data_IF_498202794508
#
_entry.id   IF_498202794508
#
_cell.length_a   1.000
_cell.length_b   1.000
_cell.length_c   1.000
_cell.angle_alpha   90.00
_cell.angle_beta   90.00
_cell.angle_gamma   90.00
#
_symmetry.space_group_name_H-M   'P 1'
#
loop_
_entity.id
_entity.type
_entity.pdbx_description
1 polymer ?
#
# COMPACT_ATOMS: atom_id res chain seq x y z
N UNK A 1 21.67 -11.02 11.36
CA UNK A 1 22.47 -10.17 12.26
C UNK A 1 23.49 -10.79 12.32
N UNK A 2 24.58 -10.10 12.12
CA UNK A 2 26.06 -10.40 11.98
C UNK A 2 26.97 -9.91 13.58
N UNK A 3 27.62 -11.01 13.98
CA UNK A 3 28.26 -10.69 15.33
C UNK A 3 29.65 -9.98 15.16
N UNK A 4 29.55 -9.00 14.84
CA UNK A 4 30.83 -8.01 14.31
C UNK A 4 29.92 -5.90 14.70
N UNK A 5 29.86 -5.84 15.94
CA UNK A 5 29.34 -4.55 16.55
C UNK A 5 28.24 -3.68 15.75
N UNK A 6 27.83 -4.14 14.45
CA UNK A 6 27.18 -3.16 13.63
C UNK A 6 26.58 -3.38 12.55
N UNK A 7 26.21 -2.20 11.90
CA UNK A 7 25.85 -2.51 10.11
C UNK A 7 25.65 -0.88 9.40
N UNK A 8 25.29 -1.60 8.46
CA UNK A 8 25.04 0.03 7.68
C UNK A 8 23.57 -0.12 6.74
N UNK A 9 22.48 0.27 7.25
CA UNK A 9 21.12 0.52 6.04
C UNK A 9 21.79 -0.13 4.61
N UNK A 10 21.03 -0.44 4.41
CA UNK A 10 21.14 -1.93 2.83
C UNK A 10 20.66 -0.49 2.07
N UNK A 11 19.87 0.39 2.02
CA UNK A 11 19.39 1.53 1.50
C UNK A 11 20.28 2.78 0.88
N UNK A 12 21.49 2.29 1.57
CA UNK A 12 22.77 3.10 1.11
C UNK A 12 23.73 2.72 0.18
N UNK A 13 23.16 2.54 -1.67
CA UNK A 13 23.63 2.16 -2.50
C UNK A 13 24.99 3.23 -2.62
N UNK A 14 25.05 4.16 -2.41
CA UNK A 14 26.48 4.91 -2.58
C UNK A 14 27.81 4.12 -2.32
N UNK A 15 28.79 3.83 -2.70
CA UNK A 15 30.21 3.29 -2.58
C UNK A 15 30.95 3.73 -1.47
N UNK A 16 30.92 5.02 -2.50
CA UNK A 16 31.79 5.93 -1.12
C UNK A 16 31.29 6.25 0.35
N UNK A 17 29.38 7.10 0.29
CA UNK A 17 29.36 6.50 1.78
C UNK A 17 29.45 5.56 2.25
N UNK A 18 29.09 4.43 1.86
CA UNK A 18 28.68 3.05 2.60
C UNK A 18 30.66 3.06 2.75
N UNK A 19 31.46 3.03 1.94
CA UNK A 19 33.54 3.22 3.13
C UNK A 19 33.43 4.47 4.36
N UNK A 20 33.10 5.76 3.55
CA UNK A 20 32.70 7.14 4.72
C UNK A 20 32.31 6.07 6.74
N UNK A 21 30.89 5.49 6.20
CA UNK A 21 30.34 5.48 7.39
C UNK A 21 30.46 4.10 7.87
N UNK A 22 31.32 3.07 7.28
CA UNK A 22 32.03 2.10 7.77
C UNK A 22 33.29 2.44 8.71
N UNK A 23 33.99 3.06 8.10
CA UNK A 23 35.47 3.71 8.89
C UNK A 23 34.62 4.51 10.14
N UNK A 24 33.89 5.39 10.03
CA UNK A 24 32.53 6.09 10.94
C UNK A 24 32.40 5.10 12.44
N UNK A 25 32.26 4.33 11.82
CA UNK A 25 31.61 2.69 12.86
C UNK A 25 32.52 2.14 12.98
N UNK A 26 33.93 1.92 12.72
CA UNK A 26 35.23 1.38 13.42
C UNK A 26 35.85 2.67 14.40
N UNK A 27 35.49 3.75 13.91
CA UNK A 27 35.72 4.67 15.13
C UNK A 27 35.12 4.79 16.27
N UNK A 28 34.02 4.01 16.31
CA UNK A 28 33.35 4.09 17.47
C UNK A 28 33.76 3.16 18.51
N UNK A 29 33.78 3.54 19.42
CA UNK A 29 34.01 2.76 21.08
C UNK A 29 32.57 2.00 21.29
N UNK A 30 31.96 0.66 20.59
CA UNK A 30 30.90 0.22 21.22
C UNK A 30 31.35 -1.19 21.94
N UNK A 31 30.76 -1.14 23.18
CA UNK A 31 30.96 -1.97 24.30
C UNK A 31 30.05 -3.07 23.66
N UNK A 32 31.05 -4.12 24.61
CA UNK A 32 30.75 -5.84 24.19
C UNK A 32 29.45 -5.86 24.84
N UNK A 33 28.35 -6.80 23.78
CA UNK A 33 26.96 -6.89 23.86
C UNK A 33 25.75 -5.73 23.13
N UNK A 34 26.70 -4.88 22.51
CA UNK A 34 25.95 -3.61 21.97
C UNK A 34 26.17 -4.16 20.45
N UNK A 35 25.31 -3.44 19.78
CA UNK A 35 25.36 -3.72 18.31
C UNK A 35 24.76 -1.98 17.14
N UNK A 36 25.64 -1.75 16.91
CA UNK A 36 24.83 0.13 15.70
C UNK A 36 24.85 0.04 14.89
N UNK A 37 23.56 0.09 14.07
CA UNK A 37 23.34 0.26 12.81
C UNK A 37 22.72 1.78 12.36
N UNK A 38 23.68 2.27 11.18
CA UNK A 38 23.23 3.52 10.64
C UNK A 38 22.30 3.48 9.86
N UNK A 39 21.58 4.33 10.04
CA UNK A 39 20.10 4.60 9.34
C UNK A 39 20.28 5.26 8.16
N UNK A 40 19.13 5.39 7.55
CA UNK A 40 19.64 5.25 5.86
C UNK A 40 19.29 7.33 6.38
N UNK A 41 19.17 7.95 7.23
CA UNK A 41 19.07 9.47 7.55
C UNK A 41 20.15 9.93 8.13
N UNK A 42 21.20 8.80 8.14
CA UNK A 42 22.84 8.59 8.89
C UNK A 42 23.79 8.92 7.42
N UNK A 43 23.21 8.86 6.10
CA UNK A 43 23.96 8.81 5.32
C UNK A 43 24.92 9.99 4.67
N UNK A 44 24.21 11.19 4.74
CA UNK A 44 24.95 12.75 4.85
C UNK A 44 25.42 13.28 6.26
N UNK A 45 25.35 12.41 7.11
CA UNK A 45 26.01 13.21 8.59
C UNK A 45 27.13 12.71 8.72
N UNK A 46 28.24 13.69 9.58
CA UNK A 46 29.52 14.09 10.11
C UNK A 46 29.61 12.89 10.89
N UNK A 47 31.27 12.79 11.12
CA UNK A 47 31.65 11.43 12.20
C UNK A 47 31.01 12.35 13.58
N UNK A 48 30.78 13.56 13.89
CA UNK A 48 30.64 14.53 15.02
C UNK A 48 29.34 14.42 15.60
N UNK A 49 28.30 14.42 14.40
CA UNK A 49 26.57 14.00 14.55
C UNK A 49 26.53 12.45 14.37
N UNK A 50 27.00 11.94 14.03
CA UNK A 50 26.39 9.93 14.36
C UNK A 50 27.30 9.97 15.55
N UNK A 51 28.37 10.61 16.22
CA UNK A 51 28.84 10.20 17.50
C UNK A 51 28.00 10.51 18.76
N UNK A 52 27.68 12.19 18.68
CA UNK A 52 26.47 12.48 19.40
C UNK A 52 25.30 11.63 19.75
N UNK A 53 24.59 11.27 18.21
CA UNK A 53 23.77 10.84 18.47
C UNK A 53 23.62 9.15 19.07
N UNK A 54 25.07 8.48 19.32
CA UNK A 54 25.48 7.09 19.65
C UNK A 54 25.52 7.28 21.11
N UNK A 55 26.44 8.62 21.53
CA UNK A 55 26.81 9.15 22.76
C UNK A 55 25.04 9.69 23.85
N UNK A 56 24.16 9.84 23.15
CA UNK A 56 22.99 10.25 23.50
C UNK A 56 22.20 8.90 23.37
N UNK A 57 22.39 7.99 22.65
CA UNK A 57 21.49 6.74 22.70
C UNK A 57 22.23 5.48 23.72
N UNK A 58 23.49 5.78 24.22
CA UNK A 58 23.72 5.56 25.44
C UNK A 58 23.33 6.01 26.57
N UNK A 59 23.04 7.18 26.33
CA UNK A 59 23.07 7.96 27.97
C UNK A 59 21.36 7.77 28.53
N UNK A 60 20.80 7.27 27.01
CA UNK A 60 19.11 6.87 27.40
C UNK A 60 18.84 5.20 27.59
N UNK A 61 19.76 4.83 26.92
CA UNK A 61 20.39 3.33 28.12
C UNK A 61 20.61 2.97 29.01
N UNK A 62 21.68 4.36 29.53
CA UNK A 62 22.23 3.88 30.69
C UNK A 62 20.63 4.12 32.08
N UNK A 63 19.98 5.55 31.26
CA UNK A 63 19.11 5.83 32.40
C UNK A 63 17.60 4.42 31.92
N UNK A 64 17.22 4.08 30.94
CA UNK A 64 16.62 2.88 30.81
C UNK A 64 17.06 1.75 31.99
N UNK A 65 18.50 1.41 32.09
CA UNK A 65 18.86 0.34 33.04
C UNK A 65 18.83 0.83 34.35
N UNK A 66 18.99 2.02 35.02
CA UNK A 66 18.51 2.58 36.26
C UNK A 66 17.26 2.51 36.71
N UNK A 67 16.56 3.40 35.15
CA UNK A 67 15.03 3.21 35.83
C UNK A 67 14.25 1.60 36.39
N UNK A 68 15.12 0.59 35.35
CA UNK A 68 14.66 -0.20 35.53
C UNK A 68 14.82 -1.33 36.90
N UNK A 69 16.29 -1.06 37.47
CA UNK A 69 16.91 -1.43 38.44
C UNK A 69 16.46 -0.77 39.86
N UNK A 70 15.70 0.41 39.75
CA UNK A 70 14.74 1.27 40.70
C UNK A 70 13.33 0.98 40.87
N UNK A 71 12.68 0.38 39.69
CA UNK A 71 11.22 0.33 39.25
C UNK A 71 10.87 -1.24 40.27
N UNK A 72 9.75 -1.13 41.02
CA UNK A 72 8.88 -2.15 41.35
C UNK A 72 7.84 -2.33 40.11
N UNK A 73 7.82 -3.70 39.66
CA UNK A 73 6.59 -3.77 38.50
C UNK A 73 5.65 -4.18 38.95
N UNK A 74 4.57 -4.18 37.69
CA UNK A 74 4.78 -2.99 36.46
C UNK A 74 4.92 -1.63 36.60
N UNK A 75 5.82 -0.80 35.69
CA UNK A 75 5.79 0.01 35.88
C UNK A 75 6.42 0.50 34.27
N UNK A 76 6.47 2.07 33.88
CA UNK A 76 6.58 2.06 32.26
C UNK A 76 8.22 2.94 32.77
N UNK A 77 9.29 2.49 32.59
CA UNK A 77 10.31 2.51 32.42
C UNK A 77 11.10 3.48 31.14
N UNK A 78 10.37 3.17 30.17
CA UNK A 78 10.45 4.34 28.85
C UNK A 78 9.21 4.94 28.08
N UNK A 79 8.92 5.90 27.75
CA UNK A 79 8.08 6.52 27.01
C UNK A 79 8.42 6.57 25.68
N UNK A 80 8.17 5.75 24.69
CA UNK A 80 9.05 6.68 23.09
C UNK A 80 8.85 7.43 22.58
N UNK A 81 9.70 8.39 22.27
CA UNK A 81 9.60 9.73 22.32
C UNK A 81 8.25 10.49 21.52
N UNK A 82 8.11 11.46 22.17
CA UNK A 82 6.81 11.90 21.54
C UNK A 82 6.95 12.43 19.45
N UNK A 83 5.68 13.17 19.44
CA UNK A 83 5.52 13.35 18.11
C UNK A 83 6.78 14.32 17.61
N UNK A 84 6.75 15.45 18.60
CA UNK A 84 7.94 16.32 18.07
C UNK A 84 9.45 15.76 17.92
N UNK A 85 9.82 14.95 18.68
CA UNK A 85 11.16 14.59 19.35
C UNK A 85 10.93 13.61 18.07
N UNK A 86 10.20 12.40 17.60
CA UNK A 86 10.14 11.74 16.34
C UNK A 86 10.15 12.00 15.27
N UNK A 87 9.28 13.23 15.01
CA UNK A 87 9.29 14.11 13.69
C UNK A 87 10.74 14.71 13.19
N UNK A 88 11.90 15.36 14.43
CA UNK A 88 12.89 15.93 14.34
C UNK A 88 13.79 14.83 14.20
N UNK A 89 13.48 13.52 14.76
CA UNK A 89 14.84 11.96 14.77
C UNK A 89 14.81 11.87 13.37
N UNK A 90 13.89 11.66 12.27
CA UNK A 90 13.21 10.65 11.49
C UNK A 90 12.91 11.53 10.42
N UNK A 91 13.11 13.14 10.39
CA UNK A 91 12.82 13.82 9.53
C UNK A 91 13.85 15.11 8.70
N UNK A 92 14.30 15.35 10.01
CA UNK A 92 15.12 16.78 10.13
C UNK A 92 16.77 16.28 8.92
N UNK A 93 16.29 17.83 8.22
CA UNK A 93 18.04 17.24 7.41
C UNK A 93 18.16 19.12 7.53
N UNK A 94 19.53 18.91 7.29
CA UNK A 94 20.63 20.29 7.04
C UNK A 94 19.95 21.30 6.05
N UNK A 95 19.67 21.28 4.81
CA UNK A 95 18.89 21.69 3.76
C UNK A 95 17.60 22.26 4.22
N UNK A 96 17.09 21.72 5.41
CA UNK A 96 16.06 22.38 6.18
C UNK A 96 16.23 23.83 6.92
N UNK A 97 15.79 25.17 6.19
CA UNK A 97 16.29 26.54 6.70
C UNK A 97 15.73 26.96 8.08
N UNK A 98 14.24 26.79 8.66
CA UNK A 98 13.97 26.92 9.51
C UNK A 98 13.29 25.56 9.85
N UNK A 99 12.53 25.08 11.67
CA UNK A 99 11.36 24.59 12.07
C UNK A 99 10.24 25.60 13.18
N UNK A 100 9.60 25.59 12.15
CA UNK A 100 8.61 26.46 13.03
C UNK A 100 7.75 25.42 13.92
N UNK A 101 7.75 25.66 15.10
CA UNK A 101 6.90 25.24 15.91
C UNK A 101 5.72 26.13 16.71
N UNK A 102 4.26 25.98 16.84
CA UNK A 102 3.25 26.57 17.16
C UNK A 102 3.27 25.71 18.77
N UNK A 103 2.48 26.71 19.74
CA UNK A 103 2.76 26.49 21.09
C UNK A 103 3.86 26.23 22.02
N UNK A 104 4.03 26.93 23.32
CA UNK A 104 5.27 27.05 23.90
C UNK A 104 5.47 25.72 24.59
N UNK A 105 4.87 24.86 25.36
CA UNK A 105 5.46 23.48 25.52
C UNK A 105 6.09 23.10 24.48
N UNK A 106 5.57 22.81 23.24
CA UNK A 106 6.26 21.81 22.02
C UNK A 106 7.14 22.75 21.30
N UNK A 107 7.73 24.13 21.37
CA UNK A 107 8.68 24.82 21.00
C UNK A 107 9.75 24.60 22.12
N UNK A 108 9.89 24.26 23.35
CA UNK A 108 10.61 24.22 24.47
C UNK A 108 11.34 22.76 23.82
N UNK A 109 10.44 21.73 24.07
CA UNK A 109 10.82 20.16 23.93
C UNK A 109 11.61 20.25 22.19
N UNK A 110 11.25 20.91 21.74
CA UNK A 110 11.44 20.74 20.29
C UNK A 110 13.14 21.14 20.40
N UNK A 111 13.16 22.57 21.15
CA UNK A 111 14.58 22.97 20.70
C UNK A 111 15.50 22.50 21.77
N UNK A 112 14.88 21.91 22.95
CA UNK A 112 15.75 21.37 23.70
C UNK A 112 16.59 19.80 23.51
N UNK A 113 15.54 18.82 22.45
CA UNK A 113 15.99 17.93 21.47
C UNK A 113 17.22 18.45 20.38
N UNK A 114 16.69 18.99 20.00
CA UNK A 114 17.71 20.02 19.02
C UNK A 114 18.95 20.58 19.46
N UNK A 115 19.48 20.95 21.05
CA UNK A 115 20.30 20.99 21.67
C UNK A 115 21.23 19.96 21.84
N UNK A 116 20.52 18.82 21.89
CA UNK A 116 21.01 17.50 22.70
C UNK A 116 21.47 16.71 21.66
N UNK A 117 20.93 17.01 20.46
CA UNK A 117 21.58 16.49 19.03
C UNK A 117 22.25 17.19 18.44
N UNK A 118 21.94 18.30 17.54
CA UNK A 118 22.97 19.09 16.87
C UNK A 118 22.74 20.94 17.52
N UNK A 119 23.30 20.84 18.29
CA UNK A 119 23.46 22.21 19.30
C UNK A 119 23.59 23.71 18.23
N UNK A 120 24.38 23.20 17.32
CA UNK A 120 24.44 24.61 16.01
C UNK A 120 23.50 25.06 15.42
N UNK A 121 22.53 23.83 15.38
CA UNK A 121 21.22 24.24 14.61
C UNK A 121 19.64 24.09 15.22
N UNK A 122 20.21 24.46 16.75
CA UNK A 122 18.97 24.82 17.80
C UNK A 122 18.66 26.36 17.70
N UNK A 123 19.22 27.10 16.51
CA UNK A 123 18.83 28.12 16.22
C UNK A 123 17.52 27.95 15.15
N UNK A 124 17.90 27.64 14.39
CA UNK A 124 16.50 26.86 13.37
C UNK A 124 15.45 26.73 13.76
N UNK A 125 15.28 26.43 15.62
CA UNK A 125 14.19 25.68 15.78
C UNK A 125 13.49 27.04 16.49
N UNK A 126 12.54 28.10 15.34
CA UNK A 126 11.64 28.98 15.81
C UNK A 126 10.36 28.99 16.25
N UNK A 127 9.93 29.93 17.02
CA UNK A 127 8.44 29.47 18.07
C UNK A 127 7.37 30.19 16.60
N UNK A 128 6.43 29.88 16.45
CA UNK A 128 5.64 30.19 15.94
C UNK A 128 4.79 31.48 16.58
N UNK A 129 4.84 33.08 16.11
CA UNK A 129 4.10 33.81 17.22
C UNK A 129 3.04 34.59 16.48
N UNK A 130 2.91 34.58 15.69
CA UNK A 130 1.60 35.00 14.80
C UNK A 130 0.11 34.05 15.22
N UNK A 131 -0.71 35.39 15.87
CA UNK A 131 -1.58 35.01 16.71
C UNK A 131 -2.96 35.30 16.32
N UNK A 132 -2.92 35.87 14.78
CA UNK A 132 -4.18 36.08 13.77
C UNK A 132 -4.24 35.01 12.63
N UNK A 133 -3.13 34.30 12.19
CA UNK A 133 -2.98 32.91 10.89
C UNK A 133 -2.94 32.32 11.84
N UNK A 134 -3.21 31.33 11.84
CA UNK A 134 -2.73 29.80 12.57
C UNK A 134 -1.49 29.19 11.50
N UNK A 135 -0.40 28.61 12.07
CA UNK A 135 0.70 28.12 11.43
C UNK A 135 0.55 27.63 9.99
N UNK A 136 -0.52 26.43 9.83
CA UNK A 136 -0.71 25.57 8.72
C UNK A 136 -1.56 26.52 7.71
N UNK A 137 -2.31 27.60 8.22
CA UNK A 137 -3.42 28.67 6.83
C UNK A 137 -2.02 29.64 6.40
N UNK A 138 -1.02 29.78 7.54
CA UNK A 138 -0.16 31.06 6.48
C UNK A 138 0.57 30.52 5.84
N UNK A 139 1.24 28.78 5.59
CA UNK A 139 2.04 28.17 5.47
C UNK A 139 1.03 27.17 3.87
N UNK A 140 -0.30 27.68 3.29
CA UNK A 140 -1.21 26.85 2.79
C UNK A 140 -1.03 25.35 2.92
N UNK A 141 -0.95 24.82 4.20
CA UNK A 141 -0.82 23.38 4.57
C UNK A 141 -1.86 22.62 4.38
N UNK A 142 -3.33 23.72 4.99
CA UNK A 142 -4.29 23.40 5.05
C UNK A 142 -5.32 22.57 3.87
N UNK A 143 -5.38 23.39 3.14
CA UNK A 143 -5.89 22.70 1.73
C UNK A 143 -4.94 21.68 1.01
N UNK A 144 -3.70 21.41 1.44
CA UNK A 144 -3.15 20.26 1.11
C UNK A 144 -3.89 19.08 2.18
N UNK A 145 -4.03 19.38 3.51
CA UNK A 145 -4.24 17.78 4.35
C UNK A 145 -5.70 17.70 3.97
N UNK A 146 -6.60 19.01 3.55
CA UNK A 146 -7.95 18.55 3.23
C UNK A 146 -8.46 17.67 1.96
N UNK A 147 -6.86 18.11 0.75
CA UNK A 147 -7.25 17.45 -0.56
C UNK A 147 -6.50 15.94 -0.27
N UNK A 148 -6.01 15.76 1.04
CA UNK A 148 -5.50 14.22 1.01
C UNK A 148 -6.76 13.58 1.42
N UNK A 149 -8.18 13.72 1.67
CA UNK A 149 -9.17 12.77 2.00
C UNK A 149 -9.95 12.65 0.42
N UNK A 150 -9.58 13.46 -0.67
CA UNK A 150 -10.10 13.12 -2.00
C UNK A 150 -9.02 12.15 -2.56
N UNK A 151 -9.93 11.49 -3.82
CA UNK A 151 -9.14 10.18 -3.72
C UNK A 151 -8.81 11.03 -5.21
N UNK A 152 -9.10 11.79 -5.83
CA UNK A 152 -8.81 12.65 -6.79
C UNK A 152 -7.27 13.72 -6.19
N UNK A 153 -6.52 13.63 -7.20
CA UNK A 153 -5.14 14.40 -6.81
C UNK A 153 -4.73 15.36 -8.48
N UNK A 154 -4.93 16.69 -8.68
CA UNK A 154 -4.53 17.59 -9.78
C UNK A 154 -3.43 17.73 -9.83
N UNK A 155 -2.93 17.26 -10.61
CA UNK A 155 -1.03 17.70 -11.74
C UNK A 155 -1.61 19.11 -12.12
N UNK A 156 -0.33 20.35 -12.02
CA UNK A 156 -0.13 21.57 -12.64
C UNK A 156 -0.33 21.36 -13.98
N UNK A 157 0.23 20.68 -14.40
CA UNK A 157 0.00 20.74 -16.21
C UNK A 157 -1.30 20.22 -16.22
N UNK A 158 -2.44 19.98 -15.50
CA UNK A 158 -4.33 19.80 -15.55
C UNK A 158 -4.38 18.57 -16.33
N UNK A 159 -3.76 17.66 -15.75
CA UNK A 159 -4.03 16.39 -15.72
C UNK A 159 -4.52 16.45 -13.87
N UNK A 160 -4.82 14.56 -14.07
CA UNK A 160 -5.01 14.66 -12.80
C UNK A 160 -4.72 12.85 -12.20
N UNK A 161 -4.58 12.19 -11.16
CA UNK A 161 -4.52 11.11 -9.94
C UNK A 161 -5.93 10.62 -9.93
N UNK A 162 -6.05 9.49 -10.01
CA UNK A 162 -7.61 8.94 -9.43
C UNK A 162 -6.93 7.76 -8.39
N UNK A 163 -6.64 7.41 -7.18
CA UNK A 163 -6.08 6.71 -6.19
C UNK A 163 -7.33 6.24 -5.46
N UNK A 164 -7.31 5.17 -6.16
CA UNK A 164 -8.62 3.87 -5.35
C UNK A 164 -7.67 2.79 -4.62
N UNK A 165 -7.97 2.94 -2.76
CA UNK A 165 -7.41 1.41 -2.21
C UNK A 165 -9.09 0.48 -1.88
N UNK A 166 -8.06 -0.64 -2.24
CA UNK A 166 -9.06 -2.05 -2.83
C UNK A 166 -8.60 -3.09 -1.13
N UNK A 167 -9.27 -4.02 -1.20
CA UNK A 167 -9.14 -5.19 0.03
C UNK A 167 -7.49 -5.28 0.16
N UNK A 168 -6.93 -5.86 -1.60
CA UNK A 168 -5.46 -6.20 -2.03
C UNK A 168 -4.23 -5.50 -1.81
N UNK A 169 -4.70 -4.35 -2.87
CA UNK A 169 -4.03 -3.46 -3.31
C UNK A 169 -4.45 -1.87 -3.32
N UNK A 170 -3.49 -1.22 -3.59
CA UNK A 170 -3.97 0.48 -4.10
C UNK A 170 -3.63 0.61 -5.70
N UNK A 171 -4.18 0.98 -6.73
CA UNK A 171 -4.76 1.16 -8.10
C UNK A 171 -4.45 2.36 -7.68
N UNK A 172 -3.58 3.19 -8.73
CA UNK A 172 -3.33 4.84 -8.83
C UNK A 172 -3.29 5.07 -10.86
N UNK A 173 -4.66 5.73 -11.34
CA UNK A 173 -4.76 6.15 -12.39
C UNK A 173 -4.05 7.65 -12.85
N UNK A 174 -4.00 7.48 -14.27
CA UNK A 174 -2.80 8.88 -14.47
C UNK A 174 -3.93 9.45 -16.02
N UNK A 175 -4.75 10.45 -15.08
CA UNK A 175 -5.18 10.99 -16.40
C UNK A 175 -4.77 12.51 -17.07
N UNK A 176 -4.40 12.61 -18.88
CA UNK A 176 -4.14 14.15 -19.17
C UNK A 176 -5.00 15.39 -19.22
N UNK A 177 -6.17 14.62 -18.68
CA UNK A 177 -7.52 16.10 -18.43
C UNK A 177 -7.88 17.09 -19.18
N UNK A 178 -6.86 18.26 -18.75
CA UNK A 178 -7.17 19.36 -19.84
C UNK A 178 -5.91 19.57 -21.19
N UNK A 179 -5.04 18.94 -20.35
CA UNK A 179 -3.68 19.04 -20.98
C UNK A 179 -3.19 19.51 -22.67
N UNK A 180 -4.42 18.45 -23.17
CA UNK A 180 -4.38 17.75 -24.43
C UNK A 180 -4.34 19.03 -25.45
N UNK A 181 -4.29 20.36 -25.20
CA UNK A 181 -4.14 21.21 -26.11
C UNK A 181 -3.23 21.14 -27.31
N UNK A 182 -2.03 20.51 -26.75
CA UNK A 182 -0.40 20.09 -27.17
C UNK A 182 -0.36 19.37 -28.64
N UNK A 183 -0.03 19.86 -29.85
CA UNK A 183 0.04 19.08 -31.02
C UNK A 183 0.60 17.59 -30.90
N UNK A 184 0.81 17.06 -30.10
CA UNK A 184 1.62 15.84 -29.80
C UNK A 184 1.74 15.24 -28.38
N UNK A 185 0.66 14.38 -28.80
CA UNK A 185 -0.20 13.67 -27.80
C UNK A 185 0.70 12.39 -26.92
N UNK A 186 1.72 12.50 -27.60
CA UNK A 186 3.32 11.62 -27.02
C UNK A 186 3.78 12.49 -25.97
N UNK A 187 4.17 13.63 -26.82
CA UNK A 187 4.92 14.59 -25.49
C UNK A 187 3.88 14.86 -24.30
N UNK A 188 3.06 15.29 -24.32
CA UNK A 188 2.09 15.42 -23.38
C UNK A 188 1.68 14.14 -22.61
N UNK A 189 1.63 13.16 -22.71
CA UNK A 189 1.73 12.05 -21.81
C UNK A 189 2.75 12.09 -21.54
N UNK A 190 4.40 11.52 -22.04
CA UNK A 190 5.59 11.60 -21.17
C UNK A 190 5.62 13.09 -19.81
N UNK A 191 5.24 14.06 -20.35
CA UNK A 191 4.93 15.35 -19.50
C UNK A 191 4.11 15.16 -18.14
N UNK A 192 3.09 14.56 -18.85
CA UNK A 192 2.55 14.32 -17.22
C UNK A 192 2.48 12.62 -16.53
N UNK A 193 2.87 12.02 -17.45
CA UNK A 193 3.45 10.83 -16.27
C UNK A 193 4.54 11.42 -15.55
N UNK A 194 5.61 11.77 -16.32
CA UNK A 194 6.93 12.49 -15.40
C UNK A 194 5.93 13.25 -14.16
N UNK A 195 5.50 13.87 -14.47
CA UNK A 195 4.46 14.73 -13.41
C UNK A 195 3.80 13.79 -12.50
N UNK A 196 3.00 12.86 -12.96
CA UNK A 196 2.35 11.66 -11.94
C UNK A 196 3.68 11.09 -10.78
N UNK A 197 5.03 10.63 -11.83
CA UNK A 197 5.62 10.08 -11.00
C UNK A 197 6.29 10.96 -9.55
N UNK A 198 6.42 12.14 -9.59
CA UNK A 198 6.41 12.95 -8.67
C UNK A 198 5.40 12.96 -8.05
N UNK A 199 4.30 13.37 -7.71
CA UNK A 199 3.02 13.33 -7.13
C UNK A 199 2.55 12.14 -6.57
N UNK A 200 2.71 11.43 -7.19
CA UNK A 200 2.51 9.66 -6.70
C UNK A 200 3.74 9.96 -5.13
N UNK A 201 4.62 9.87 -5.86
CA UNK A 201 5.90 9.77 -4.80
C UNK A 201 5.54 11.02 -3.20
N UNK A 202 4.69 11.59 -3.54
CA UNK A 202 4.57 12.77 -2.22
C UNK A 202 3.42 12.41 -1.90
N UNK A 203 2.31 11.28 -2.46
CA UNK A 203 1.27 11.19 -1.84
C UNK A 203 1.46 9.57 -0.93
N UNK A 204 2.05 8.97 -1.53
CA UNK A 204 2.49 7.58 -0.88
C UNK A 204 2.87 7.83 0.61
N UNK A 205 3.70 8.97 0.32
CA UNK A 205 3.91 9.63 1.84
C UNK A 205 3.42 10.03 2.70
N UNK A 206 2.09 11.24 2.17
CA UNK A 206 1.55 11.78 2.68
C UNK A 206 0.22 10.88 3.10
N UNK A 207 0.01 9.92 2.60
CA UNK A 207 -1.10 9.60 2.61
C UNK A 207 -1.22 7.83 3.91
N UNK A 208 0.54 7.35 3.73
CA UNK A 208 1.38 6.85 4.44
C UNK A 208 0.23 5.28 3.63
N UNK A 209 0.23 5.16 2.22
CA UNK A 209 -0.14 3.84 1.54
C UNK A 209 0.86 3.42 1.48
N UNK A 210 0.43 1.86 1.31
CA UNK A 210 1.73 1.09 1.30
C UNK A 210 0.58 -0.65 1.06
N UNK A 211 1.34 -1.60 1.32
CA UNK A 211 1.28 -2.88 0.42
C UNK A 211 1.58 -3.22 -1.20
N UNK A 212 0.81 -4.01 -1.78
CA UNK A 212 1.04 -3.55 -3.57
C UNK A 212 0.49 -2.36 -3.64
N UNK A 213 0.91 -2.13 -4.66
CA UNK A 213 0.74 -0.39 -5.39
C UNK A 213 0.49 -0.95 -7.06
N UNK A 214 -0.02 -0.44 -7.59
CA UNK A 214 -0.08 -0.87 -9.19
C UNK A 214 -0.74 0.66 -9.57
N UNK A 215 0.17 1.36 -10.75
CA UNK A 215 -0.02 2.57 -11.51
C UNK A 215 -0.18 2.64 -13.06
N UNK A 216 -1.25 2.56 -13.34
CA UNK A 216 -1.20 2.58 -14.52
C UNK A 216 -0.92 4.20 -15.23
N UNK A 217 0.26 3.76 -15.80
CA UNK A 217 0.25 5.53 -16.20
C UNK A 217 -0.01 5.49 -18.13
N UNK A 218 -0.06 6.74 -18.48
CA UNK A 218 -0.21 6.84 -19.45
C UNK A 218 0.59 6.13 -20.83
N UNK A 219 -0.11 5.22 -21.69
CA UNK A 219 0.89 4.56 -22.67
C UNK A 219 1.64 5.26 -23.49
N UNK A 220 2.35 5.14 -23.78
CA UNK A 220 3.73 5.73 -24.53
C UNK A 220 4.61 4.51 -25.48
N UNK A 221 4.79 4.91 -26.82
CA UNK A 221 5.10 3.88 -27.62
C UNK A 221 6.59 3.65 -27.41
N UNK A 222 7.25 4.71 -26.94
CA UNK A 222 8.72 4.68 -26.67
C UNK A 222 9.15 3.69 -25.40
N UNK A 223 9.61 2.63 -25.62
CA UNK A 223 10.15 2.31 -24.44
C UNK A 223 10.87 3.08 -23.50
N UNK A 224 11.95 3.75 -24.35
CA UNK A 224 12.79 5.15 -23.68
C UNK A 224 11.94 5.57 -22.91
N UNK A 225 10.49 6.05 -23.45
CA UNK A 225 9.84 7.26 -22.45
C UNK A 225 9.46 5.94 -21.03
N UNK A 226 8.97 5.60 -21.12
CA UNK A 226 8.75 4.06 -19.51
C UNK A 226 9.74 4.15 -18.90
N UNK A 227 11.27 3.88 -19.09
CA UNK A 227 12.41 3.79 -18.56
C UNK A 227 12.39 5.42 -17.86
N UNK A 228 12.32 6.53 -18.48
CA UNK A 228 12.01 7.92 -17.49
C UNK A 228 11.44 7.72 -17.05
N UNK A 229 9.93 7.44 -17.25
CA UNK A 229 9.05 7.14 -15.86
C UNK A 229 9.43 6.31 -14.72
N UNK A 230 9.84 5.46 -14.70
CA UNK A 230 10.14 4.27 -14.14
C UNK A 230 11.64 5.26 -12.87
N UNK A 231 12.53 5.88 -13.72
CA UNK A 231 13.37 6.69 -13.50
C UNK A 231 13.10 7.83 -12.54
N UNK A 232 12.00 8.48 -13.01
CA UNK A 232 11.53 9.72 -12.19
C UNK A 232 10.89 9.74 -11.07
N UNK A 233 10.18 8.06 -10.94
CA UNK A 233 9.31 7.42 -10.14
C UNK A 233 10.28 7.24 -8.35
N UNK A 234 11.31 6.25 -9.41
CA UNK A 234 12.44 5.64 -8.37
C UNK A 234 13.08 7.19 -7.58
N UNK A 235 13.64 8.34 -8.46
CA UNK A 235 13.76 9.42 -7.68
C UNK A 235 13.11 10.01 -7.21
N UNK A 236 11.61 10.52 -6.76
CA UNK A 236 10.54 11.01 -6.16
C UNK A 236 10.63 10.10 -4.96
N UNK A 237 10.87 8.35 -4.83
CA UNK A 237 10.41 7.50 -3.75
C UNK A 237 12.00 7.72 -2.80
N UNK A 238 13.20 8.05 -3.17
CA UNK A 238 14.33 8.15 -2.93
C UNK A 238 14.91 8.40 -1.50
N UNK A 239 14.11 9.27 -1.16
CA UNK A 239 13.71 10.04 0.42
C UNK A 239 12.58 9.17 1.52
N UNK A 240 11.68 8.37 0.49
CA UNK A 240 10.77 7.23 1.43
C UNK A 240 11.64 6.65 2.45
N UNK A 241 11.15 6.79 3.49
CA UNK A 241 11.58 5.78 4.99
C UNK A 241 10.87 4.14 4.90
N UNK A 242 9.56 4.01 3.91
CA UNK A 242 9.51 2.87 3.87
C UNK A 242 9.99 2.07 2.51
N UNK A 243 10.57 0.85 3.26
CA UNK A 243 11.20 -0.17 2.06
C UNK A 243 10.04 -0.08 0.95
N UNK A 244 10.54 -0.46 -0.02
CA UNK A 244 10.20 -0.10 -1.37
C UNK A 244 10.78 -1.17 -2.78
N UNK A 245 9.72 -1.62 -3.06
CA UNK A 245 10.33 -2.55 -4.43
C UNK A 245 9.90 -2.14 -5.44
N UNK A 246 10.12 -1.65 -6.81
CA UNK A 246 9.74 -1.00 -7.55
C UNK A 246 10.11 -2.24 -8.79
N UNK A 247 8.87 -2.39 -9.76
CA UNK A 247 8.94 -3.44 -11.12
C UNK A 247 9.05 -2.26 -11.90
N UNK A 248 8.85 -2.40 -13.31
CA UNK A 248 9.01 -2.04 -14.65
C UNK A 248 7.54 -1.76 -15.00
N UNK A 249 7.37 -0.84 -16.09
CA UNK A 249 5.86 -0.80 -16.27
C UNK A 249 5.68 -2.23 -17.45
N UNK A 250 4.94 -2.73 -17.32
CA UNK A 250 4.44 -3.91 -18.24
C UNK A 250 4.20 -3.81 -19.23
N UNK A 251 3.79 -5.14 -20.06
CA UNK A 251 3.06 -4.79 -21.75
C UNK A 251 1.80 -3.95 -21.28
N UNK A 252 1.38 -4.43 -20.17
CA UNK A 252 -0.09 -3.52 -20.34
C UNK A 252 0.00 -2.35 -20.13
N UNK A 253 0.73 -1.49 -19.77
CA UNK A 253 0.75 -0.04 -19.42
C UNK A 253 1.17 0.14 -17.71
N UNK A 254 0.69 -1.10 -16.89
CA UNK A 254 0.88 -1.14 -15.78
C UNK A 254 2.24 -1.10 -15.22
N UNK A 255 2.67 -0.17 -14.14
CA UNK A 255 3.91 -0.65 -13.14
C UNK A 255 3.53 -1.28 -11.97
N UNK A 256 3.85 -2.11 -11.50
CA UNK A 256 3.95 -2.79 -9.75
C UNK A 256 4.74 -2.06 -8.97
N UNK A 257 4.27 -1.86 -8.06
CA UNK A 257 5.49 -2.03 -6.29
C UNK A 257 4.71 -2.04 -5.36
N UNK A 258 5.66 -2.49 -4.49
CA UNK A 258 5.49 -3.09 -3.14
C UNK A 258 5.99 -1.68 -1.96
N UNK A 259 5.70 -1.34 -0.91
CA UNK A 259 5.55 -0.47 -0.27
C UNK A 259 5.62 -0.77 1.64
N UNK A 260 6.13 -0.68 2.15
CA UNK A 260 6.38 -1.16 3.40
C UNK A 260 5.59 -0.50 4.07
N UNK A 261 4.33 -1.16 5.13
CA UNK A 261 3.44 -0.52 5.70
C UNK A 261 4.38 0.05 6.65
N UNK A 262 3.87 1.21 7.61
CA UNK A 262 4.84 1.80 8.62
C UNK A 262 3.94 2.15 10.09
N UNK A 263 2.82 2.77 9.41
CA UNK A 263 1.83 3.10 10.52
C UNK A 263 0.31 2.23 9.09
N UNK A 264 -1.36 2.71 9.79
CA UNK A 264 -2.05 2.85 8.98
C UNK A 264 -2.25 3.46 8.19
N UNK A 265 -2.76 3.83 7.08
CA UNK A 265 -2.80 4.86 6.63
C UNK A 265 -3.91 5.89 6.80
N UNK A 266 -3.92 7.22 6.46
CA UNK A 266 -4.65 8.20 6.54
C UNK A 266 -6.38 7.76 6.20
N UNK A 267 -6.55 7.26 5.50
CA UNK A 267 -8.00 6.25 5.68
C UNK A 267 -8.48 5.66 6.80
N UNK A 268 -7.35 4.47 7.08
CA UNK A 268 -7.95 3.48 8.09
C UNK A 268 -7.68 4.19 9.86
N UNK A 269 -7.45 5.44 9.47
CA UNK A 269 -7.25 6.21 10.71
C UNK A 269 -8.40 7.83 11.29
N UNK A 270 -9.20 7.81 9.65
CA UNK A 270 -9.76 8.76 9.67
C UNK A 270 -11.25 9.07 9.08
N UNK A 271 -11.32 7.59 8.09
CA UNK A 271 -12.93 7.31 8.05
C UNK A 271 -13.01 5.92 8.46
N UNK A 272 -14.54 5.61 8.42
CA UNK A 272 -15.25 4.60 8.71
C UNK A 272 -15.50 3.65 7.93
N UNK A 273 -15.98 2.82 7.60
CA UNK A 273 -16.71 2.05 6.82
C UNK A 273 -17.98 2.47 6.41
N UNK A 274 -18.25 2.94 5.02
CA UNK A 274 -19.70 3.90 4.71
C UNK A 274 -20.89 2.53 4.88
N UNK A 275 -21.93 2.76 5.92
CA UNK A 275 -22.77 2.55 6.62
C UNK A 275 -23.70 1.94 5.67
N UNK A 276 -23.75 2.52 4.03
CA UNK A 276 -24.46 2.71 2.88
C UNK A 276 -23.69 1.37 2.43
N UNK A 277 -23.22 1.74 1.49
CA UNK A 277 -22.28 0.63 0.18
C UNK A 277 -21.51 -0.37 1.25
N UNK A 278 -21.27 -0.63 2.51
CA UNK A 278 -20.66 -1.54 3.10
C UNK A 278 -19.02 -1.12 2.72
N UNK A 279 -18.49 -0.38 2.42
CA UNK A 279 -17.15 -0.13 1.77
C UNK A 279 -17.01 -0.51 0.28
N UNK A 280 -18.13 -0.94 -0.24
CA UNK A 280 -18.03 -1.30 -1.88
C UNK A 280 -17.93 -0.43 -2.65
N UNK A 281 -18.74 1.08 -2.40
CA UNK A 281 -18.99 2.12 -3.55
C UNK A 281 -20.29 2.20 -4.52
N UNK A 282 -20.88 1.06 -3.91
CA UNK A 282 -22.08 1.00 -4.88
C UNK A 282 -22.65 0.00 -4.49
N UNK A 283 -24.23 0.30 -4.88
CA UNK A 283 -25.29 0.07 -4.07
C UNK A 283 -26.32 -0.86 -5.79
N UNK A 284 -26.89 -1.37 -5.21
CA UNK A 284 -27.58 -2.33 -6.59
C UNK A 284 -28.75 -1.53 -6.91
N UNK A 285 -29.46 -1.79 -8.01
CA UNK A 285 -30.43 -0.78 -8.33
C UNK A 285 -32.00 -1.39 -8.20
N UNK A 286 -33.07 -0.28 -7.87
CA UNK A 286 -34.08 -0.96 -7.72
C UNK A 286 -35.15 -2.16 -8.08
N UNK A 287 -34.76 -2.24 -9.07
CA UNK A 287 -35.27 -3.07 -10.28
C UNK A 287 -34.25 -4.79 -9.90
N UNK A 288 -32.72 -4.46 -9.64
CA UNK A 288 -32.37 -5.29 -9.32
C UNK A 288 -32.77 -6.24 -8.09
N UNK A 289 -32.58 -5.13 -7.47
CA UNK A 289 -33.35 -6.00 -6.09
C UNK A 289 -34.92 -6.70 -6.09
N UNK A 290 -35.27 -5.52 -6.86
CA UNK A 290 -37.06 -6.03 -6.71
C UNK A 290 -36.76 -7.41 -7.32
N UNK A 291 -35.98 -7.88 -8.47
CA UNK A 291 -36.25 -8.92 -9.14
C UNK A 291 -35.18 -9.68 -8.47
N UNK A 292 -34.61 -9.49 -7.41
CA UNK A 292 -33.94 -10.84 -6.17
C UNK A 292 -35.16 -11.13 -5.32
N UNK A 293 -35.71 -9.91 -4.46
CA UNK A 293 -36.81 -10.23 -3.73
C UNK A 293 -37.91 -11.06 -4.38
N UNK A 294 -38.41 -10.86 -5.73
CA UNK A 294 -39.19 -11.68 -6.11
C UNK A 294 -38.83 -13.37 -6.72
N UNK A 295 -37.24 -13.60 -6.89
CA UNK A 295 -36.73 -15.14 -6.99
C UNK A 295 -37.18 -15.77 -5.98
N UNK A 296 -36.64 -14.58 -4.74
CA UNK A 296 -36.87 -15.38 -3.08
C UNK A 296 -38.06 -15.53 -2.83
N UNK A 297 -38.92 -14.62 -2.95
CA UNK A 297 -40.32 -15.08 -2.77
C UNK A 297 -40.77 -16.80 -3.81
N UNK A 298 -40.60 -16.81 -5.14
CA UNK A 298 -40.80 -18.08 -5.88
C UNK A 298 -39.16 -19.08 -4.81
N UNK A 299 -38.70 -19.29 -4.87
CA UNK A 299 -38.23 -19.96 -4.15
C UNK A 299 -38.48 -20.62 -2.36
N UNK A 300 -38.88 -19.59 -1.92
CA UNK A 300 -39.59 -19.58 -0.55
C UNK A 300 -41.21 -20.63 -0.82
N UNK A 301 -41.66 -20.22 -1.83
CA UNK A 301 -43.15 -20.99 -2.24
C UNK A 301 -42.35 -22.77 -2.87
N UNK A 302 -41.06 -23.00 -2.61
CA UNK A 302 -40.89 -24.48 -2.80
C UNK A 302 -40.80 -25.05 -1.25
N UNK A 303 -41.28 -25.02 -0.91
CA UNK A 303 -41.85 -25.41 0.76
C UNK A 303 -43.12 -25.34 0.84
N UNK A 304 -43.46 -25.67 2.51
CA UNK A 304 -44.98 -26.21 2.28
C UNK A 304 -46.16 -25.04 1.71
N UNK A 305 -47.09 -25.47 1.58
CA UNK A 305 -48.33 -24.42 1.35
C UNK A 305 -49.38 -23.84 2.58
N UNK A 306 -49.63 -23.11 2.68
CA UNK A 306 -50.85 -22.20 3.23
C UNK A 306 -49.90 -20.92 4.02
N UNK A 307 -49.18 -20.68 3.85
CA UNK A 307 -48.53 -19.37 4.91
C UNK A 307 -48.28 -18.16 4.69
N UNK A 308 -47.99 -17.22 5.65
CA UNK A 308 -48.23 -15.77 5.57
C UNK A 308 -46.76 -15.41 5.45
N UNK A 309 -46.50 -14.82 4.45
CA UNK A 309 -44.63 -14.26 3.73
C UNK A 309 -45.06 -12.71 4.19
N UNK A 310 -44.12 -12.04 5.15
CA UNK A 310 -43.82 -10.86 5.10
C UNK A 310 -42.79 -10.44 4.56
N UNK A 311 -42.49 -9.41 4.01
CA UNK A 311 -41.16 -8.77 3.33
C UNK A 311 -41.09 -7.13 3.57
N UNK A 312 -39.56 -7.29 4.32
CA UNK A 312 -39.57 -5.91 4.72
C UNK A 312 -38.39 -5.60 4.40
N UNK A 313 -38.67 -4.24 3.36
CA UNK A 313 -37.70 -3.99 2.50
C UNK A 313 -37.96 -2.25 2.16
N UNK A 314 -36.76 -1.58 1.43
CA UNK A 314 -36.60 -0.30 0.86
C UNK A 314 -38.18 -0.12 0.38
N UNK A 315 -38.39 1.16 0.46
CA UNK A 315 -40.22 1.67 0.28
C UNK A 315 -39.88 2.33 -1.26
N UNK A 316 -38.60 2.39 -1.75
CA UNK A 316 -38.74 2.65 -3.21
C UNK A 316 -38.77 1.35 -3.95
N UNK A 317 -38.60 0.17 -3.48
CA UNK A 317 -38.12 -0.93 -3.80
C UNK A 317 -40.06 -1.96 -3.85
N UNK A 318 -40.73 -1.44 -3.14
CA UNK A 318 -42.12 -2.07 -2.74
C UNK A 318 -42.59 -1.49 -3.49
N UNK A 319 -42.66 0.34 -3.77
CA UNK A 319 -43.16 0.91 -4.95
C UNK A 319 -43.14 0.33 -6.09
N UNK A 320 -41.88 0.04 -6.70
CA UNK A 320 -41.67 -0.52 -7.58
C UNK A 320 -42.37 -2.09 -8.19
N UNK A 321 -42.05 -3.04 -6.76
CA UNK A 321 -42.75 -4.08 -7.26
C UNK A 321 -44.43 -3.81 -7.26
N UNK A 322 -45.06 -3.26 -6.77
CA UNK A 322 -46.39 -2.60 -6.84
C UNK A 322 -46.89 -2.05 -7.97
N UNK A 323 -45.64 -1.40 -8.81
CA UNK A 323 -46.10 -0.60 -9.74
C UNK A 323 -45.75 -1.89 -11.19
N UNK A 324 -44.61 -1.92 -11.17
CA UNK A 324 -43.73 -2.99 -12.38
C UNK A 324 -43.84 -4.29 -12.40
N UNK A 325 -44.05 -5.14 -11.04
CA UNK A 325 -43.85 -6.25 -10.94
C UNK A 325 -45.42 -6.56 -9.83
N UNK A 326 -46.41 -6.10 -10.33
CA UNK A 326 -47.49 -6.56 -9.58
C UNK A 326 -48.27 -8.17 -9.95
N UNK A 327 -48.26 -7.93 -11.55
CA UNK A 327 -48.50 -9.43 -12.03
C UNK A 327 -47.64 -10.58 -11.55
N UNK A 328 -46.49 -10.36 -11.60
CA UNK A 328 -45.11 -11.55 -11.02
C UNK A 328 -45.50 -12.18 -10.07
N UNK A 329 -45.93 -10.23 -8.81
CA UNK A 329 -46.33 -10.98 -7.80
C UNK A 329 -47.60 -11.47 -7.07
N UNK A 330 -48.59 -11.08 -7.75
CA UNK A 330 -49.43 -12.07 -7.55
C UNK A 330 -49.89 -13.49 -8.15
N UNK A 331 -48.91 -13.71 -9.63
CA UNK A 331 -48.81 -14.82 -9.90
C UNK A 331 -47.48 -15.89 -9.25
N UNK A 332 -47.20 -15.41 -8.20
CA UNK A 332 -46.55 -16.19 -7.13
C UNK A 332 -47.59 -16.18 -6.18
N UNK A 333 -48.02 -15.71 -5.92
CA UNK A 333 -49.22 -16.14 -4.33
C UNK A 333 -49.87 -16.93 -4.98
N UNK A 334 -50.72 -17.15 -6.19
CA UNK A 334 -51.92 -18.09 -6.99
C UNK A 334 -51.03 -19.62 -7.32
N UNK A 335 -49.71 -19.47 -7.23
CA UNK A 335 -48.53 -20.53 -8.06
C UNK A 335 -48.57 -21.02 -6.35
N UNK A 336 -48.81 -20.77 -5.61
CA UNK A 336 -47.79 -21.68 -4.56
C UNK A 336 -48.79 -21.66 -2.94
N UNK A 337 -49.79 -20.89 -3.06
CA UNK A 337 -50.97 -20.77 -2.19
C UNK A 337 -51.19 -20.48 -0.94
N UNK A 338 -49.71 -18.71 -1.11
CA UNK A 338 -49.68 -18.44 0.02
C UNK A 338 -49.46 -16.57 -0.24
N UNK A 339 -50.02 -15.83 0.97
CA UNK A 339 -49.76 -14.26 1.00
C UNK A 339 -48.69 -13.82 0.61
N UNK A 340 -48.45 -12.38 0.02
CA UNK A 340 -46.97 -11.72 0.13
C UNK A 340 -47.94 -10.37 0.75
N UNK A 341 -47.48 -10.00 1.99
CA UNK A 341 -47.42 -8.61 2.38
C UNK A 341 -45.82 -8.00 2.71
N UNK A 342 -45.90 -6.78 1.85
CA UNK A 342 -44.68 -6.33 1.65
C UNK A 342 -44.65 -4.99 2.27
N UNK A 343 -43.39 -4.72 3.36
CA UNK A 343 -43.76 -3.57 4.59
C UNK A 343 -42.23 -2.58 4.01
N UNK A 344 -42.97 -1.38 3.81
CA UNK A 344 -41.83 -0.66 3.25
C UNK A 344 -41.04 -0.03 4.99
N UNK A 345 -39.98 -0.32 4.85
CA UNK A 345 -38.77 0.25 6.07
C UNK A 345 -37.51 1.05 5.50
N UNK A 346 -37.69 2.44 5.27
CA UNK A 346 -36.52 3.28 5.12
C UNK A 346 -35.12 3.27 5.98
N UNK A 347 -35.57 2.32 7.31
CA UNK A 347 -34.67 2.45 8.23
C UNK A 347 -33.64 1.30 7.05
N UNK A 348 -34.30 0.49 6.37
CA UNK A 348 -33.33 -0.98 5.84
C UNK A 348 -32.56 0.07 4.65
N UNK A 349 -31.58 0.71 4.97
CA UNK A 349 -30.49 1.07 3.73
C UNK A 349 -29.83 -0.20 2.51
N UNK A 350 -29.60 0.33 1.55
CA UNK A 350 -28.65 -0.83 0.61
C UNK A 350 -29.69 -2.03 0.13
N UNK A 351 -28.72 -3.26 -0.11
CA UNK A 351 -29.02 -4.72 -0.53
C UNK A 351 -29.98 -5.04 0.21
N UNK A 352 -30.65 -4.54 1.34
CA UNK A 352 -30.73 -5.67 2.74
C UNK A 352 -32.44 -5.38 2.23
N UNK A 353 -32.91 -6.77 2.91
CA UNK A 353 -34.12 -7.08 2.72
C UNK A 353 -34.30 -8.37 3.79
N UNK A 354 -35.53 -8.82 4.39
CA UNK A 354 -36.05 -9.64 5.52
C UNK A 354 -37.26 -9.97 4.71
N UNK A 355 -37.32 -11.37 4.99
CA UNK A 355 -38.28 -12.27 4.50
C UNK A 355 -38.40 -13.24 5.62
N UNK A 356 -39.77 -12.69 6.03
CA UNK A 356 -40.10 -13.64 7.73
C UNK A 356 -41.25 -14.61 6.77
N UNK A 357 -41.87 -15.87 7.22
CA UNK A 357 -42.71 -16.24 6.99
C UNK A 357 -43.32 -17.32 8.72
N UNK A 358 -44.74 -16.86 8.28
CA UNK A 358 -45.54 -17.19 10.02
C UNK A 358 -44.82 -16.50 10.75
N UNK A 359 -44.23 -15.31 10.94
CA UNK A 359 -43.85 -14.83 11.85
C UNK A 359 -42.27 -15.80 12.22
N UNK A 360 -41.58 -16.32 11.59
CA UNK A 360 -40.34 -16.89 11.50
C UNK A 360 -39.08 -16.10 10.74
N UNK A 361 -38.13 -15.39 10.75
CA UNK A 361 -37.44 -15.21 9.71
C UNK A 361 -36.83 -16.27 9.48
N UNK A 362 -37.18 -16.13 8.20
CA UNK A 362 -36.71 -17.37 7.09
C UNK A 362 -35.56 -16.58 6.28
N UNK A 363 -35.46 -15.31 5.56
CA UNK A 363 -33.85 -15.18 4.96
C UNK A 363 -33.83 -13.26 5.66
N UNK A 364 -32.80 -13.25 5.97
CA UNK A 364 -32.57 -11.90 6.06
C UNK A 364 -31.26 -11.63 5.54
N UNK A 365 -30.97 -10.92 4.78
CA UNK A 365 -29.92 -10.25 4.09
C UNK A 365 -29.34 -8.96 4.54
N UNK A 366 -28.60 -8.89 5.97
CA UNK A 366 -27.57 -7.65 6.03
C UNK A 366 -26.76 -7.42 4.86
N UNK A 367 -26.47 -5.94 5.19
CA UNK A 367 -25.56 -5.18 4.69
C UNK A 367 -23.94 -5.28 5.07
N UNK A 368 -23.09 -6.36 5.04
CA UNK A 368 -21.87 -7.05 5.35
C UNK A 368 -22.12 -6.80 7.04
N UNK A 369 -20.88 -7.43 7.80
CA UNK A 369 -20.93 -7.58 9.45
C UNK A 369 -21.16 -6.21 10.20
N UNK A 370 -22.04 -7.04 11.04
CA UNK A 370 -21.58 -5.70 12.35
C UNK A 370 -20.73 -6.12 13.47
N UNK A 371 -19.51 -5.49 13.13
CA UNK A 371 -18.00 -5.50 14.55
C UNK A 371 -18.53 -6.27 15.38
N UNK A 372 -18.56 -7.47 16.28
CA UNK A 372 -18.98 -8.06 16.80
C UNK A 372 -18.71 -8.16 18.50
N UNK A 373 -18.48 -6.79 18.83
CA UNK A 373 -17.79 -6.14 19.82
C UNK A 373 -18.17 -6.28 20.86
N UNK A 374 -18.05 -6.98 21.80
CA UNK A 374 -18.66 -7.37 23.10
C UNK A 374 -19.92 -6.89 23.70
N UNK A 375 -20.33 -8.00 23.50
CA UNK A 375 -21.48 -8.84 23.92
C UNK A 375 -20.84 -9.70 25.38
N UNK A 376 -20.13 -8.73 26.29
CA UNK A 376 -20.06 -9.27 27.66
C UNK A 376 -21.22 -9.39 28.52
N UNK A 377 -21.76 -10.68 28.39
CA UNK A 377 -22.93 -11.42 29.40
C UNK A 377 -22.80 -10.69 30.65
N UNK A 378 -22.76 -10.36 31.60
CA UNK A 378 -22.86 -10.35 32.84
C UNK A 378 -23.89 -11.52 33.44
N UNK A 379 -23.70 -12.69 33.95
CA UNK A 379 -24.13 -13.40 34.69
C UNK A 379 -23.88 -14.41 35.26
N UNK A 380 -24.11 -14.66 36.69
CA UNK A 380 -24.51 -15.90 37.47
C UNK A 380 -23.28 -16.71 38.01
N UNK A 381 -22.49 -15.83 39.43
CA UNK A 381 -21.78 -16.76 40.38
C UNK A 381 -22.67 -18.12 40.54
N UNK A 382 -22.47 -19.50 40.54
CA UNK A 382 -22.47 -20.53 40.72
C UNK A 382 -21.71 -21.77 40.74
N UNK A 383 -21.11 -21.59 42.30
CA UNK A 383 -19.63 -22.84 42.75
C UNK A 383 -20.71 -24.15 42.43
N UNK A 384 -20.36 -25.18 41.55
CA UNK A 384 -19.63 -26.62 41.66
C UNK A 384 -19.31 -27.45 40.89
N UNK A 385 -18.51 -28.54 40.50
CA UNK A 385 -17.38 -29.06 41.85
C UNK A 385 -17.40 -30.18 41.10
N UNK A 386 -16.24 -31.13 42.04
CA UNK A 386 -15.36 -31.65 41.17
C UNK A 386 -16.03 -33.35 40.72
N UNK A 387 -15.57 -33.93 39.06
CA UNK A 387 -15.07 -35.14 39.29
C UNK A 387 -14.17 -35.68 38.35
N UNK A 388 -13.28 -36.19 38.55
CA UNK A 388 -12.11 -36.92 37.90
C UNK A 388 -12.71 -38.13 36.80
N UNK A 389 -12.05 -38.23 35.34
CA UNK A 389 -11.95 -39.36 34.64
C UNK A 389 -10.56 -39.20 34.17
N UNK A 390 -10.03 -40.69 33.93
CA UNK A 390 -9.12 -40.80 33.50
C UNK A 390 -9.21 -41.96 32.24
N UNK A 391 -8.58 -42.02 31.37
CA UNK A 391 -8.46 -42.94 29.91
C UNK A 391 -7.10 -42.70 29.81
N UNK A 392 -6.11 -43.89 30.16
CA UNK A 392 -4.53 -44.02 29.26
C UNK A 392 -5.10 -44.78 28.12
N UNK A 393 -4.84 -44.14 26.83
CA UNK A 393 -3.90 -45.33 26.11
C UNK A 393 -1.90 -45.19 26.22
N UNK A 394 -1.69 -46.07 26.04
CA UNK A 394 -0.22 -45.61 25.63
C UNK A 394 0.33 -46.98 24.61
N UNK A 395 1.54 -47.39 24.17
CA UNK A 395 2.06 -48.29 23.38
C UNK A 395 2.39 -48.34 21.98
N UNK A 396 3.37 -48.24 21.08
CA UNK A 396 5.09 -48.43 21.52
C UNK A 396 5.60 -47.81 20.54
N UNK A 397 7.14 -47.79 20.75
CA UNK A 397 7.72 -47.12 19.48
C UNK A 397 8.18 -47.76 18.68
N UNK A 398 8.61 -48.06 17.45
CA UNK A 398 9.86 -48.00 16.51
C UNK A 398 10.23 -47.25 15.83
N UNK A 399 11.89 -47.40 15.48
CA UNK A 399 12.71 -46.51 14.54
C UNK A 399 13.08 -46.92 13.38
N UNK A 400 13.25 -46.08 12.30
CA UNK A 400 13.95 -46.05 11.03
C UNK A 400 14.35 -44.46 10.70
N UNK A 401 15.62 -44.24 10.37
CA UNK A 401 16.42 -43.19 9.68
C UNK A 401 16.26 -42.60 8.10
N UNK A 402 16.17 -41.50 7.90
CA UNK A 402 16.10 -40.89 6.81
C UNK A 402 17.89 -41.23 6.12
N UNK A 403 18.09 -40.59 5.02
CA UNK A 403 18.51 -39.55 4.90
C UNK A 403 18.20 -38.68 3.95
N UNK A 404 18.48 -37.47 3.79
CA UNK A 404 18.58 -36.44 2.40
C UNK A 404 18.57 -36.83 1.35
N UNK A 405 18.20 -35.84 0.25
CA UNK A 405 18.80 -35.57 -1.14
C UNK A 405 19.56 -33.84 -1.30
N UNK A 406 20.74 -34.03 -2.03
CA UNK A 406 20.79 -32.39 -2.35
C UNK A 406 20.64 -32.34 -3.29
N UNK A 407 21.06 -31.31 -4.17
CA UNK A 407 20.98 -30.97 -5.53
C UNK A 407 22.55 -30.74 -6.13
N UNK A 408 22.56 -31.02 -7.27
CA UNK A 408 23.66 -30.86 -7.91
C UNK A 408 23.24 -29.98 -9.70
N UNK A 409 24.20 -29.10 -9.90
CA UNK A 409 23.67 -28.28 -11.18
C UNK A 409 24.16 -29.80 -12.28
N UNK A 410 23.63 -29.09 -13.55
CA UNK A 410 24.60 -29.22 -15.08
C UNK A 410 24.59 -28.63 -15.92
N UNK A 411 25.81 -27.93 -16.37
CA UNK A 411 25.97 -27.03 -16.92
C UNK A 411 26.82 -27.56 -18.43
N UNK A 412 26.44 -27.27 -19.59
CA UNK A 412 27.27 -27.13 -21.05
C UNK A 412 28.35 -28.68 -21.33
N UNK A 413 27.90 -29.26 -22.19
CA UNK A 413 29.20 -29.42 -22.63
C UNK A 413 28.43 -29.46 -24.23
N UNK A 414 29.10 -29.07 -25.34
CA UNK A 414 29.43 -29.07 -26.77
C UNK A 414 29.68 -30.14 -27.51
N UNK A 415 28.96 -30.56 -28.55
CA UNK A 415 29.56 -32.11 -29.57
C UNK A 415 28.97 -31.77 -30.60
N UNK A 416 30.44 -31.73 -31.76
CA UNK A 416 30.48 -31.50 -33.29
C UNK A 416 29.77 -32.19 -34.37
N UNK A 417 29.76 -31.58 -36.04
CA UNK A 417 30.28 -32.36 -36.81
C UNK A 417 29.35 -33.56 -37.51
N UNK A 418 29.61 -33.35 -38.99
CA UNK A 418 29.46 -33.77 -39.71
C UNK A 418 28.31 -35.24 -40.01
N UNK A 419 27.13 -35.45 -41.70
CA UNK A 419 27.65 -34.53 -42.63
C UNK A 419 26.69 -35.39 -43.95
N UNK A 420 26.85 -34.79 -44.64
CA UNK A 420 26.19 -35.59 -46.52
C UNK A 420 24.87 -35.38 -46.49
N UNK A 421 24.45 -35.43 -48.16
CA UNK A 421 24.54 -34.94 -49.13
C UNK A 421 23.17 -35.14 -50.02
N UNK A 422 23.21 -34.39 -50.75
CA UNK A 422 22.92 -34.58 -51.99
C UNK A 422 20.88 -34.81 -52.07
N UNK A 423 20.02 -34.47 -53.56
CA UNK A 423 20.50 -33.49 -54.27
C UNK A 423 18.88 -33.52 -55.11
N UNK A 424 17.84 -33.21 -55.91
CA UNK A 424 18.41 -31.79 -57.11
C UNK A 424 17.24 -31.20 -57.70
N UNK A 425 17.87 -30.09 -58.67
CA UNK A 425 17.10 -29.72 -60.12
C UNK A 425 15.73 -29.89 -59.91
N UNK A 426 14.60 -29.14 -61.14
CA UNK A 426 14.87 -28.61 -62.12
C UNK A 426 13.83 -27.21 -62.23
N UNK A 427 14.20 -26.10 -63.35
CA UNK A 427 15.15 -24.79 -63.87
C UNK A 427 13.89 -24.18 -64.75
N UNK A 428 13.61 -22.77 -64.74
CA UNK A 428 13.58 -21.80 -65.95
C UNK A 428 14.12 -20.68 -65.25
N UNK A 429 14.76 -19.58 -66.24
CA UNK A 429 15.19 -19.31 -67.47
C UNK A 429 14.11 -17.94 -67.57
N UNK A 430 14.65 -16.95 -68.19
CA UNK A 430 16.42 -16.73 -67.68
C UNK A 430 16.36 -14.99 -67.40
N UNK A 431 16.97 -13.94 -68.00
CA UNK A 431 18.09 -13.89 -69.43
C UNK A 431 18.82 -12.86 -69.30
N UNK A 432 19.78 -13.09 -70.26
CA UNK A 432 20.61 -11.61 -70.81
C UNK A 432 20.60 -10.51 -70.97
N UNK A 433 21.86 -9.66 -70.72
CA UNK A 433 23.12 -10.03 -70.82
C UNK A 433 23.93 -8.64 -70.56
N UNK A 434 25.70 -9.25 -70.81
CA UNK A 434 26.49 -8.15 -71.53
C UNK A 434 26.93 -6.88 -70.89
N UNK A 435 28.46 -6.73 -70.57
CA UNK A 435 29.51 -7.16 -70.86
C UNK A 435 30.55 -6.16 -70.05
N UNK A 436 31.58 -7.04 -69.72
CA UNK A 436 33.44 -6.63 -69.45
C UNK A 436 33.24 -5.50 -68.79
N UNK A 437 34.75 -4.54 -68.13
CA UNK A 437 36.18 -5.66 -68.00
C UNK A 437 36.98 -5.23 -67.16
N UNK A 438 37.48 -5.78 -66.16
CA UNK A 438 38.91 -5.77 -65.91
C UNK A 438 40.19 -4.20 -65.82
N UNK A 439 39.89 -3.59 -64.42
CA UNK A 439 41.01 -3.32 -63.74
C UNK A 439 41.34 -2.51 -63.00
N UNK A 440 41.78 -2.66 -61.45
CA UNK A 440 43.08 -3.23 -60.96
C UNK A 440 44.07 -1.79 -60.48
N UNK A 441 44.03 -1.53 -59.21
CA UNK A 441 45.15 -1.15 -58.45
C UNK A 441 45.25 0.34 -58.55
N UNK A 442 45.92 1.49 -57.68
CA UNK A 442 47.14 1.28 -57.04
C UNK A 442 47.22 2.36 -55.55
N UNK A 443 47.73 2.14 -54.50
CA UNK A 443 48.16 2.65 -53.47
C UNK A 443 48.21 4.07 -53.50
N UNK A 444 47.56 4.83 -52.37
CA UNK A 444 47.87 5.82 -51.62
C UNK A 444 49.33 6.19 -50.64
N UNK A 445 49.69 7.03 -50.25
CA UNK A 445 50.28 7.37 -49.31
C UNK A 445 49.76 8.48 -48.52
N UNK A 446 50.86 8.68 -47.34
CA UNK A 446 50.68 9.92 -45.74
C UNK A 446 51.07 11.07 -46.69
N UNK A 447 50.78 12.31 -45.93
CA UNK A 447 51.85 13.77 -45.82
C UNK A 447 50.95 14.71 -45.92
N UNK A 448 50.84 15.71 -45.03
CA UNK A 448 49.80 16.93 -45.01
C UNK A 448 49.85 16.73 -43.38
#
# INVERSE_FOLDING_TARGET
NTNKGGGISRKISNTSDRRRLKQILSDLEIPEGIAVIVRTAGSQRTKVEIRRDYEYLLRLWDSIRENTLQSTAPAMIYEEANLIKRTIRDLYSRDMEDVLVDGDEGYKAAKDFMKSLTPSHARKVQQYKDREVPLFQRYRVESQLDAMHSNTVQLRSGGYLVLNQTEALVAIDVNSGRATRERHIEETALKTNLEAAEEIGRQLRLRDLAGLIVIGFIDMEESRRNREVERRLKESLRSDRARIQLGRISPFGLLEMSRQRLRPSLFESSTEICPHCGGTGRVRTVESLALQVLRRLEEEGLRENDATIVVTLPSRVALYIFNHKRSHLMAIEQRHDFRITLEPDDHLTNDAFVIERDGVVAERRRSAPEDSRGAESEDGERKRGRRRSRRRRKDEDQVSAAPEREAEDLAEAESTADGEAAEDREAAAGEQDGERQRKRKRRGKRGG
#
